data_IF_773440032529
#
_entry.id   IF_773440032529
#
_cell.length_a   1.000
_cell.length_b   1.000
_cell.length_c   1.000
_cell.angle_alpha   90.00
_cell.angle_beta   90.00
_cell.angle_gamma   90.00
#
_symmetry.space_group_name_H-M   'P 1'
#
loop_
_entity.id
_entity.type
_entity.pdbx_description
1 polymer ?
#
# COMPACT_ATOMS: atom_id res chain seq x y z
N UNK A 1 16.38 0.20 -1.74
CA UNK A 1 16.46 0.18 -0.26
C UNK A 1 17.10 -1.12 0.21
N UNK A 2 17.76 -1.05 1.34
CA UNK A 2 18.34 -2.23 1.96
C UNK A 2 17.44 -2.71 3.09
N UNK A 3 16.59 -1.81 3.54
CA UNK A 3 15.65 -2.09 4.61
C UNK A 3 14.43 -1.18 4.47
N UNK A 4 13.30 -1.63 4.99
CA UNK A 4 12.08 -0.85 4.90
C UNK A 4 12.15 0.36 5.82
N UNK A 5 12.50 1.50 5.24
CA UNK A 5 12.48 2.77 5.96
C UNK A 5 12.03 3.88 5.02
N UNK A 6 10.74 4.18 5.08
CA UNK A 6 10.12 5.16 4.20
C UNK A 6 8.64 5.28 4.56
N UNK A 7 7.88 6.04 3.79
CA UNK A 7 6.46 6.16 4.06
C UNK A 7 5.72 4.99 3.46
N UNK A 8 5.44 4.02 4.30
CA UNK A 8 4.85 2.77 3.86
C UNK A 8 3.36 2.91 3.56
N UNK A 9 2.71 1.80 3.31
CA UNK A 9 1.31 1.80 2.98
C UNK A 9 0.51 1.67 4.27
N UNK A 10 0.62 0.51 4.89
CA UNK A 10 -0.03 0.28 6.16
C UNK A 10 0.82 0.91 7.25
N UNK A 11 0.33 2.04 7.73
CA UNK A 11 1.05 2.92 8.66
C UNK A 11 0.39 4.28 8.60
N UNK A 12 0.26 4.80 7.37
CA UNK A 12 -0.41 6.08 7.18
C UNK A 12 -1.88 5.87 6.88
N UNK A 13 -2.16 4.84 6.10
CA UNK A 13 -3.51 4.54 5.71
C UNK A 13 -3.91 3.12 5.99
N UNK A 14 -3.90 2.32 4.93
CA UNK A 14 -4.28 0.94 5.04
C UNK A 14 -3.24 0.01 4.45
N UNK A 15 -3.62 -1.24 4.28
CA UNK A 15 -2.68 -2.30 3.94
C UNK A 15 -2.51 -2.42 2.43
N UNK A 16 -1.49 -3.17 2.04
CA UNK A 16 -1.16 -3.36 0.64
C UNK A 16 -2.11 -4.38 0.01
N UNK A 17 -2.64 -4.03 -1.14
CA UNK A 17 -3.53 -4.93 -1.84
C UNK A 17 -3.01 -5.20 -3.24
N UNK A 18 -3.16 -6.44 -3.64
CA UNK A 18 -2.82 -6.84 -4.98
C UNK A 18 -3.75 -6.16 -5.97
N UNK A 19 -3.28 -5.89 -7.20
CA UNK A 19 -4.02 -5.10 -8.22
C UNK A 19 -5.37 -5.71 -8.66
N UNK A 20 -6.06 -6.39 -7.75
CA UNK A 20 -7.38 -6.94 -8.04
C UNK A 20 -8.21 -7.05 -6.75
N UNK A 21 -8.03 -6.08 -5.86
CA UNK A 21 -8.70 -6.11 -4.56
C UNK A 21 -9.67 -4.94 -4.42
N UNK A 22 -10.72 -5.16 -3.62
CA UNK A 22 -11.74 -4.15 -3.36
C UNK A 22 -11.15 -3.00 -2.53
N UNK A 23 -10.92 -1.87 -3.18
CA UNK A 23 -10.41 -0.70 -2.49
C UNK A 23 -11.53 0.21 -2.06
N UNK A 24 -11.68 0.40 -0.75
CA UNK A 24 -12.62 1.38 -0.24
C UNK A 24 -12.07 2.78 -0.46
N UNK A 25 -10.79 2.95 -0.16
CA UNK A 25 -10.10 4.21 -0.39
C UNK A 25 -8.65 3.95 -0.75
N UNK A 26 -8.27 4.29 -1.97
CA UNK A 26 -6.90 4.08 -2.41
C UNK A 26 -6.01 5.22 -1.94
N UNK A 27 -4.84 4.88 -1.42
CA UNK A 27 -3.91 5.89 -0.95
C UNK A 27 -2.48 5.56 -1.38
N UNK A 28 -1.59 6.51 -1.09
CA UNK A 28 -0.23 6.46 -1.55
C UNK A 28 0.73 6.03 -0.45
N UNK A 29 1.57 5.06 -0.75
CA UNK A 29 2.57 4.58 0.19
C UNK A 29 3.53 3.64 -0.50
N UNK A 30 4.35 2.94 0.28
CA UNK A 30 5.30 2.00 -0.30
C UNK A 30 4.94 0.56 0.02
N UNK A 31 4.67 -0.19 -1.03
CA UNK A 31 4.47 -1.63 -0.93
C UNK A 31 5.51 -2.34 -1.76
N UNK A 32 6.24 -3.31 -1.21
CA UNK A 32 7.28 -3.98 -1.96
C UNK A 32 6.77 -5.27 -2.58
N UNK A 33 6.45 -5.20 -3.87
CA UNK A 33 5.96 -6.35 -4.62
C UNK A 33 5.80 -5.99 -6.09
N UNK A 34 4.58 -5.64 -6.48
CA UNK A 34 4.27 -5.29 -7.85
C UNK A 34 3.39 -4.04 -7.90
N UNK A 35 2.33 -4.12 -8.69
CA UNK A 35 1.33 -3.08 -8.83
C UNK A 35 0.41 -3.01 -7.60
N UNK A 36 0.98 -3.29 -6.44
CA UNK A 36 0.22 -3.33 -5.22
C UNK A 36 -0.13 -1.94 -4.73
N UNK A 37 -1.42 -1.70 -4.62
CA UNK A 37 -1.95 -0.41 -4.21
C UNK A 37 -2.12 -0.35 -2.69
N UNK A 38 -1.95 0.84 -2.12
CA UNK A 38 -2.10 1.02 -0.70
C UNK A 38 -3.54 1.37 -0.42
N UNK A 39 -4.30 0.40 0.03
CA UNK A 39 -5.72 0.58 0.17
C UNK A 39 -6.15 0.74 1.60
N UNK A 40 -6.78 1.85 1.87
CA UNK A 40 -7.34 2.13 3.17
C UNK A 40 -8.62 1.33 3.34
N UNK A 41 -8.45 0.11 3.84
CA UNK A 41 -9.53 -0.84 4.12
C UNK A 41 -10.08 -1.47 2.84
N UNK A 42 -10.56 -2.70 2.98
CA UNK A 42 -11.11 -3.45 1.87
C UNK A 42 -12.44 -4.06 2.27
#
# INVERSE_FOLDING_TARGET
DTTSDFHTCQDKGGHCVSPKIRCLEEQLGLCPLKRWTCCKEI
#
